data_IF_785678924901
#
_entry.id   IF_785678924901
#
_cell.length_a   1.000
_cell.length_b   1.000
_cell.length_c   1.000
_cell.angle_alpha   90.00
_cell.angle_beta   90.00
_cell.angle_gamma   90.00
#
_symmetry.space_group_name_H-M   'P 1'
#
loop_
_entity.id
_entity.type
_entity.pdbx_description
1 polymer ?
#
# COMPACT_ATOMS: atom_id res chain seq x y z
N UNK A 1 13.16 -27.90 25.69
CA UNK A 1 13.12 -26.42 26.04
C UNK A 1 13.81 -25.39 25.24
N UNK A 2 14.88 -25.30 24.97
CA UNK A 2 15.74 -24.48 24.25
C UNK A 2 15.46 -25.10 22.76
N UNK A 3 15.23 -26.19 21.93
CA UNK A 3 14.84 -26.30 20.94
C UNK A 3 13.84 -25.77 20.05
N UNK A 4 12.22 -25.39 21.31
CA UNK A 4 11.32 -24.93 21.31
C UNK A 4 11.69 -23.73 20.53
N UNK A 5 12.41 -22.93 21.56
CA UNK A 5 12.91 -21.32 21.29
C UNK A 5 13.41 -21.03 20.40
N UNK A 6 14.40 -22.03 19.71
CA UNK A 6 14.61 -21.75 18.35
C UNK A 6 13.83 -21.78 16.72
N UNK A 7 13.21 -23.02 17.16
CA UNK A 7 12.16 -23.17 16.19
C UNK A 7 11.09 -21.74 16.05
N UNK A 8 10.88 -21.28 16.87
CA UNK A 8 10.14 -20.23 16.99
C UNK A 8 10.75 -18.90 16.59
N UNK A 9 11.86 -19.01 16.83
CA UNK A 9 13.00 -18.02 15.77
C UNK A 9 12.91 -17.69 14.70
N UNK A 10 13.11 -19.05 14.08
CA UNK A 10 13.47 -19.47 12.99
C UNK A 10 12.21 -19.23 12.16
N UNK A 11 10.81 -19.65 12.36
CA UNK A 11 9.62 -19.44 11.87
C UNK A 11 9.34 -17.72 12.07
N UNK A 12 9.73 -16.93 12.69
CA UNK A 12 9.60 -15.68 12.85
C UNK A 12 10.26 -15.07 11.79
N UNK A 13 11.40 -15.38 11.53
CA UNK A 13 12.36 -14.84 10.39
C UNK A 13 12.01 -15.07 9.59
N UNK A 14 11.49 -16.14 8.73
CA UNK A 14 11.15 -16.78 7.41
C UNK A 14 9.75 -15.98 7.10
N UNK A 15 9.03 -15.44 8.48
CA UNK A 15 7.38 -14.55 7.61
C UNK A 15 8.36 -13.33 7.60
N UNK A 16 9.11 -13.05 8.30
CA UNK A 16 9.39 -11.37 7.77
C UNK A 16 10.05 -11.14 6.66
N UNK A 17 11.04 -12.37 6.31
CA UNK A 17 11.24 -12.65 4.92
C UNK A 17 9.92 -12.29 3.69
N UNK A 18 9.38 -13.26 3.71
CA UNK A 18 7.98 -13.46 3.25
C UNK A 18 7.11 -11.97 2.96
N UNK A 19 7.14 -11.78 3.91
CA UNK A 19 6.30 -10.08 4.07
C UNK A 19 7.13 -8.97 3.69
N UNK A 20 8.54 -9.21 2.94
CA UNK A 20 9.21 -8.39 2.58
C UNK A 20 9.51 -8.24 1.06
N UNK A 21 9.63 -9.68 0.83
CA UNK A 21 9.27 -10.14 -0.89
C UNK A 21 8.05 -9.86 -1.66
N UNK A 22 7.16 -9.45 -0.48
CA UNK A 22 5.68 -9.32 -0.96
C UNK A 22 5.48 -7.95 -1.29
N UNK A 23 6.16 -7.25 -0.49
CA UNK A 23 6.13 -5.61 -0.60
C UNK A 23 6.94 -4.75 -1.77
N UNK A 24 8.01 -5.74 -1.70
CA UNK A 24 8.91 -5.39 -3.00
C UNK A 24 8.22 -5.56 -4.12
N UNK A 25 7.46 -6.84 -4.74
CA UNK A 25 6.58 -7.00 -5.83
C UNK A 25 5.40 -6.33 -5.43
N UNK A 26 4.95 -5.29 -4.43
CA UNK A 26 3.68 -4.92 -4.92
C UNK A 26 4.23 -2.88 -5.16
N UNK A 27 5.34 -2.49 -4.73
CA UNK A 27 6.13 -1.28 -5.20
C UNK A 27 6.96 -1.99 -7.15
N UNK A 28 7.28 -2.85 -6.95
CA UNK A 28 7.49 -2.81 -8.43
C UNK A 28 6.60 -3.65 -9.78
N UNK A 29 5.58 -4.39 -9.21
CA UNK A 29 4.45 -4.72 -9.91
C UNK A 29 3.39 -4.07 -10.63
N UNK A 30 3.20 -2.42 -10.51
CA UNK A 30 1.86 -1.91 -10.96
C UNK A 30 1.85 -0.67 -12.04
N UNK A 31 2.45 -1.12 -13.27
CA UNK A 31 2.61 -0.60 -14.56
C UNK A 31 2.05 -1.18 -16.28
N UNK A 32 0.68 -1.29 -15.64
CA UNK A 32 -0.36 -1.18 -16.66
C UNK A 32 -1.58 -0.82 -16.74
N UNK A 33 -2.26 0.57 -16.55
CA UNK A 33 -2.95 0.85 -17.27
C UNK A 33 -3.74 0.13 -18.48
N UNK A 34 -4.56 0.03 -17.93
CA UNK A 34 -5.94 -0.33 -19.42
C UNK A 34 -7.10 0.87 -19.39
N UNK A 35 -7.71 1.28 -20.50
CA UNK A 35 -8.36 2.11 -21.02
C UNK A 35 -9.93 2.26 -20.92
N UNK A 36 -10.59 2.63 -20.17
CA UNK A 36 -11.96 2.39 -20.18
C UNK A 36 -12.93 3.57 -20.61
N UNK A 37 -13.11 3.38 -21.87
CA UNK A 37 -14.14 4.45 -22.62
C UNK A 37 -16.14 4.49 -21.93
N UNK A 38 -16.15 5.71 -22.54
CA UNK A 38 -17.60 5.57 -22.12
C UNK A 38 -18.78 5.75 -21.17
N UNK A 39 -20.13 6.20 -20.82
CA UNK A 39 -20.20 7.83 -21.35
C UNK A 39 -21.13 8.11 -20.39
N UNK A 40 -21.62 9.28 -20.68
CA UNK A 40 -22.51 10.45 -20.28
C UNK A 40 -22.96 10.49 -18.23
N UNK A 41 -22.41 11.90 -18.27
CA UNK A 41 -23.95 12.66 -17.48
C UNK A 41 -23.28 13.45 -17.43
N UNK A 42 -24.57 15.01 -18.11
CA UNK A 42 -24.35 16.21 -18.20
C UNK A 42 -23.62 16.78 -16.45
N UNK A 43 -23.48 17.97 -16.53
CA UNK A 43 -23.91 18.99 -15.50
C UNK A 43 -23.12 20.47 -16.54
N UNK A 44 -23.80 21.31 -15.81
CA UNK A 44 -23.88 22.86 -16.40
C UNK A 44 -22.79 23.71 -16.46
N UNK A 45 -22.63 24.56 -17.25
CA UNK A 45 -21.60 25.85 -17.25
C UNK A 45 -21.49 26.72 -16.03
N UNK A 46 -20.33 26.52 -15.97
CA UNK A 46 -20.15 28.22 -15.35
C UNK A 46 -18.77 28.99 -15.97
N UNK A 47 -18.23 30.03 -15.70
CA UNK A 47 -17.81 30.52 -17.08
C UNK A 47 -16.23 31.44 -15.90
N UNK A 48 -15.29 30.98 -16.10
CA UNK A 48 -14.30 31.92 -15.93
C UNK A 48 -12.83 31.75 -17.13
N UNK A 49 -12.56 32.78 -17.13
CA UNK A 49 -11.71 33.26 -17.93
C UNK A 49 -10.46 32.20 -18.53
N UNK A 50 -10.14 32.46 -19.88
CA UNK A 50 -8.84 32.03 -20.49
C UNK A 50 -7.67 32.90 -19.81
N UNK A 51 -6.15 31.96 -19.97
CA UNK A 51 -5.37 32.31 -20.26
C UNK A 51 -4.41 31.34 -20.64
N UNK A 52 -3.71 31.81 -22.08
CA UNK A 52 -2.85 30.65 -23.30
C UNK A 52 -1.78 30.77 -22.90
N UNK A 53 -0.86 29.46 -22.64
CA UNK A 53 0.36 29.08 -22.43
C UNK A 53 0.21 28.32 -23.67
N UNK A 54 1.12 28.78 -25.09
CA UNK A 54 2.09 28.16 -26.12
C UNK A 54 2.34 26.78 -25.11
N UNK A 55 2.59 25.38 -25.75
CA UNK A 55 3.28 24.46 -26.29
C UNK A 55 3.59 24.35 -27.27
N UNK A 56 4.73 24.28 -27.94
CA UNK A 56 5.22 23.28 -29.44
C UNK A 56 5.44 21.63 -29.08
N UNK A 57 4.82 21.09 -30.17
CA UNK A 57 5.31 19.55 -30.29
C UNK A 57 7.03 19.20 -29.94
N UNK A 58 7.20 18.23 -29.31
CA UNK A 58 8.50 16.99 -29.74
C UNK A 58 7.97 16.16 -29.79
N UNK A 59 8.19 15.77 -30.98
CA UNK A 59 8.33 14.13 -31.43
C UNK A 59 9.08 13.29 -30.79
N UNK A 60 8.45 12.03 -30.61
CA UNK A 60 8.79 10.76 -29.98
C UNK A 60 9.92 9.93 -31.11
N UNK A 61 11.27 9.82 -30.93
CA UNK A 61 12.01 9.12 -31.65
C UNK A 61 12.33 8.00 -30.24
N UNK A 62 12.09 7.31 -31.18
CA UNK A 62 12.43 5.53 -30.16
C UNK A 62 13.88 5.89 -30.35
N UNK A 63 14.13 4.91 -28.68
CA UNK A 63 15.69 4.61 -28.30
C UNK A 63 15.77 3.47 -29.75
N UNK A 64 17.51 3.47 -29.79
CA UNK A 64 18.49 2.19 -30.27
C UNK A 64 18.70 1.37 -29.19
N UNK A 65 18.92 0.21 -28.75
CA UNK A 65 19.34 -0.76 -27.82
C UNK A 65 20.82 -0.54 -27.25
N UNK A 66 21.00 -0.99 -26.18
CA UNK A 66 22.11 -0.93 -25.42
C UNK A 66 23.09 -1.93 -26.54
N UNK A 67 23.96 -1.25 -27.32
CA UNK A 67 25.28 -2.05 -27.24
C UNK A 67 26.42 -2.12 -26.57
N UNK A 68 26.86 -3.52 -26.11
CA UNK A 68 27.71 -3.67 -25.28
C UNK A 68 29.06 -2.83 -25.09
N UNK A 69 29.69 -2.50 -23.75
CA UNK A 69 30.96 -1.45 -23.92
C UNK A 69 32.05 -1.96 -24.44
N UNK A 70 31.99 -3.40 -24.42
CA UNK A 70 33.62 -4.15 -24.35
C UNK A 70 33.83 -4.30 -26.00
N UNK A 71 32.66 -4.02 -26.82
CA UNK A 71 33.42 -4.08 -28.45
C UNK A 71 33.77 -2.47 -28.82
N UNK A 72 33.10 -1.33 -28.10
CA UNK A 72 33.89 -0.29 -28.46
C UNK A 72 35.50 0.01 -28.10
N UNK A 73 36.15 -1.10 -27.20
CA UNK A 73 36.78 -0.67 -26.47
C UNK A 73 38.26 -1.50 -27.22
N UNK A 74 37.86 -2.52 -28.21
CA UNK A 74 38.45 -3.29 -28.99
C UNK A 74 38.77 -2.91 -30.27
N UNK A 75 37.69 -1.97 -30.90
CA UNK A 75 37.67 -1.26 -32.14
C UNK A 75 38.37 0.14 -31.88
N UNK A 76 39.10 0.79 -30.83
CA UNK A 76 39.88 1.96 -30.57
C UNK A 76 41.15 1.16 -30.92
N UNK A 77 41.39 0.39 -29.67
CA UNK A 77 42.95 -0.47 -29.85
C UNK A 77 43.41 -0.88 -31.22
N UNK A 78 42.48 -1.42 -32.17
CA UNK A 78 42.52 -1.82 -33.25
C UNK A 78 42.91 -0.50 -34.78
N UNK A 79 42.72 0.44 -34.31
CA UNK A 79 42.63 1.51 -35.15
C UNK A 79 43.83 2.48 -35.03
N UNK A 80 44.55 2.34 -33.13
CA UNK A 80 45.81 3.19 -33.25
C UNK A 80 46.74 2.13 -33.33
N UNK A 81 46.61 1.09 -33.24
CA UNK A 81 47.54 -0.39 -33.85
C UNK A 81 48.12 -0.15 -35.39
N UNK A 82 46.87 0.43 -36.18
CA UNK A 82 46.62 0.72 -38.04
C UNK A 82 46.83 1.64 -38.16
N UNK A 83 47.24 2.79 -37.14
CA UNK A 83 47.92 4.03 -37.89
C UNK A 83 49.49 3.82 -37.82
N UNK A 84 50.14 3.09 -36.48
CA UNK A 84 51.13 3.19 -36.22
C UNK A 84 52.32 2.40 -37.15
N UNK A 85 51.36 1.27 -38.04
CA UNK A 85 51.80 0.54 -39.44
C UNK A 85 51.91 1.09 -40.27
N UNK A 86 51.06 2.20 -40.77
CA UNK A 86 50.75 3.19 -41.92
C UNK A 86 52.31 3.95 -41.97
N UNK A 87 52.76 4.79 -40.58
CA UNK A 87 54.02 5.48 -40.90
C UNK A 87 55.35 5.28 -40.92
N UNK A 88 55.52 3.80 -41.05
CA UNK A 88 56.71 3.19 -40.82
C UNK A 88 57.25 2.53 -42.44
N UNK A 89 55.86 2.95 -43.45
CA UNK A 89 56.57 2.16 -44.91
C UNK A 89 57.20 2.81 -45.89
N UNK A 90 56.98 4.34 -45.58
CA UNK A 90 57.13 5.38 -46.89
C UNK A 90 58.65 6.36 -46.35
N UNK A 91 60.07 5.87 -46.02
CA UNK A 91 61.11 6.15 -46.17
C UNK A 91 62.37 5.44 -46.68
N UNK A 92 61.79 4.94 -48.29
CA UNK A 92 63.11 4.69 -49.15
C UNK A 92 63.77 5.91 -50.40
N UNK A 93 64.91 6.34 -49.89
CA UNK A 93 65.53 7.00 -50.94
C UNK A 93 64.68 8.03 -51.67
N UNK A 94 64.79 9.34 -51.52
CA UNK A 94 65.04 10.09 -52.50
C UNK A 94 65.63 11.60 -51.99
N UNK A 95 67.15 11.48 -52.31
CA UNK A 95 68.38 12.12 -52.21
C UNK A 95 67.70 13.51 -52.74
N UNK A 96 67.24 14.97 -52.23
CA UNK A 96 67.15 15.94 -52.52
C UNK A 96 68.83 16.60 -52.53
N UNK A 97 69.21 17.00 -54.01
CA UNK A 97 70.50 17.87 -53.63
C UNK A 97 70.21 18.94 -53.33
N UNK A 98 70.27 19.85 -52.45
CA UNK A 98 70.06 20.85 -51.93
C UNK A 98 70.60 21.40 -50.40
N UNK A 99 72.29 21.32 -50.42
CA UNK A 99 72.62 21.80 -49.48
C UNK A 99 72.43 23.59 -49.71
N UNK A 100 71.44 23.85 -49.22
CA UNK A 100 71.11 25.26 -48.56
C UNK A 100 71.24 25.66 -47.33
N UNK A 101 72.20 26.36 -46.52
CA UNK A 101 72.21 26.36 -45.59
C UNK A 101 70.96 26.66 -44.57
N UNK A 102 70.46 26.26 -44.12
CA UNK A 102 68.60 26.34 -43.34
C UNK A 102 69.22 28.01 -42.86
N UNK A 103 68.69 29.02 -43.08
CA UNK A 103 68.61 30.26 -42.47
C UNK A 103 69.08 30.41 -41.21
N UNK A 104 70.33 30.63 -40.87
CA UNK A 104 70.80 30.86 -39.24
C UNK A 104 69.23 30.92 -38.55
N UNK A 105 68.61 30.01 -38.20
CA UNK A 105 67.95 30.63 -36.97
C UNK A 105 68.00 30.65 -36.11
N UNK A 106 67.77 32.16 -35.48
CA UNK A 106 69.29 32.31 -34.09
C UNK A 106 68.59 31.34 -33.44
N UNK A 107 69.39 30.31 -32.27
CA UNK A 107 69.32 29.16 -31.18
C UNK A 107 68.13 30.48 -30.47
N UNK A 108 68.76 31.57 -29.81
CA UNK A 108 68.05 32.19 -29.28
C UNK A 108 66.29 32.15 -29.34
N UNK A 109 66.14 32.76 -30.57
CA UNK A 109 64.90 32.85 -31.00
C UNK A 109 64.57 31.85 -30.28
N UNK A 110 64.77 30.49 -31.13
CA UNK A 110 64.21 29.14 -30.93
C UNK A 110 63.64 29.12 -29.00
N UNK A 111 64.85 29.42 -28.47
CA UNK A 111 64.65 29.03 -26.93
C UNK A 111 63.70 29.58 -26.15
N UNK A 112 63.66 31.38 -26.81
CA UNK A 112 63.00 32.01 -26.73
C UNK A 112 61.27 31.52 -26.72
N UNK A 113 61.04 30.99 -28.04
CA UNK A 113 59.65 30.68 -28.29
C UNK A 113 59.59 29.43 -28.01
N UNK A 114 60.59 28.62 -27.33
CA UNK A 114 60.05 27.64 -26.52
C UNK A 114 59.50 27.55 -24.97
N UNK A 115 60.47 28.59 -24.88
CA UNK A 115 60.34 28.80 -23.19
C UNK A 115 58.74 30.03 -22.96
N UNK A 116 58.46 30.59 -24.38
CA UNK A 116 57.17 31.24 -24.29
C UNK A 116 56.03 29.90 -23.87
N UNK A 117 56.25 29.46 -25.08
CA UNK A 117 55.31 28.28 -25.40
C UNK A 117 55.56 27.10 -23.86
N UNK A 118 56.87 26.97 -23.16
CA UNK A 118 56.04 26.18 -22.39
C UNK A 118 55.90 27.68 -21.04
N UNK A 119 55.49 28.42 -20.94
CA UNK A 119 55.14 29.29 -20.26
C UNK A 119 53.27 29.39 -20.64
N UNK A 120 53.29 29.70 -21.33
CA UNK A 120 51.36 29.59 -21.93
C UNK A 120 50.60 28.06 -21.27
N UNK A 121 51.55 26.90 -21.60
CA UNK A 121 50.93 25.68 -21.04
C UNK A 121 50.99 25.66 -19.67
N UNK A 122 51.44 26.07 -19.07
CA UNK A 122 52.17 26.20 -17.55
C UNK A 122 51.05 27.22 -16.91
N UNK A 123 50.83 28.14 -17.57
CA UNK A 123 49.78 28.86 -17.16
C UNK A 123 48.03 28.26 -17.46
N UNK A 124 48.10 27.80 -19.01
CA UNK A 124 46.68 26.76 -18.92
C UNK A 124 46.77 25.66 -17.76
N UNK A 125 47.68 24.83 -17.86
CA UNK A 125 47.45 24.01 -16.99
C UNK A 125 47.07 24.19 -15.63
N UNK A 126 47.80 25.50 -14.76
CA UNK A 126 47.72 25.88 -13.52
C UNK A 126 45.83 26.43 -13.21
N UNK A 127 45.47 26.85 -14.10
CA UNK A 127 44.01 27.62 -14.36
C UNK A 127 42.80 25.78 -14.45
N UNK A 128 43.57 25.25 -15.41
CA UNK A 128 42.40 23.71 -14.87
C UNK A 128 42.74 23.06 -13.94
N UNK A 129 44.01 23.05 -13.17
CA UNK A 129 43.98 22.59 -11.54
C UNK A 129 43.12 23.01 -10.98
N UNK A 130 43.32 24.88 -10.63
CA UNK A 130 42.41 25.39 -10.14
C UNK A 130 40.60 25.48 -10.16
N UNK A 131 40.34 25.52 -11.73
CA UNK A 131 38.94 25.05 -11.54
C UNK A 131 38.55 23.41 -11.21
N UNK A 132 39.92 22.45 -11.04
CA UNK A 132 39.31 21.28 -10.72
C UNK A 132 38.72 21.19 -9.08
N UNK A 133 40.12 22.17 -8.70
CA UNK A 133 40.19 22.27 -7.05
C UNK A 133 38.94 23.09 -6.70
N UNK A 134 38.33 23.81 -7.37
CA UNK A 134 37.02 24.37 -7.03
C UNK A 134 35.97 23.50 -6.92
N UNK A 135 36.14 22.43 -8.20
CA UNK A 135 35.31 21.34 -8.58
C UNK A 135 34.78 20.25 -7.37
N UNK A 136 36.22 19.98 -7.21
CA UNK A 136 36.48 19.13 -6.10
C UNK A 136 35.34 19.62 -4.45
N UNK A 137 35.65 20.62 -4.12
CA UNK A 137 35.58 21.25 -3.08
C UNK A 137 33.73 22.19 -2.94
N UNK A 138 33.12 21.72 -4.31
CA UNK A 138 32.28 21.78 -4.70
C UNK A 138 31.54 20.22 -4.26
N UNK A 139 32.10 19.54 -4.63
CA UNK A 139 31.84 18.19 -4.54
C UNK A 139 31.74 17.51 -2.86
N UNK A 140 32.38 17.86 -2.22
CA UNK A 140 32.87 17.86 -0.76
C UNK A 140 31.66 18.41 -0.11
N UNK A 141 31.32 19.60 -0.15
CA UNK A 141 30.59 20.58 0.25
C UNK A 141 29.36 19.63 -0.17
N UNK A 142 28.79 19.22 -1.40
CA UNK A 142 27.38 18.34 -1.11
C UNK A 142 27.75 16.56 -0.60
N UNK A 143 28.69 16.39 -0.58
CA UNK A 143 28.75 15.32 0.69
C UNK A 143 28.92 15.47 1.87
N UNK A 144 28.93 16.58 2.43
CA UNK A 144 28.85 16.86 3.72
C UNK A 144 27.11 17.54 3.51
N UNK A 145 26.67 17.60 2.84
CA UNK A 145 25.16 18.07 3.22
C UNK A 145 24.56 16.94 3.10
N UNK A 146 25.62 15.46 2.30
CA UNK A 146 24.28 14.20 1.97
C UNK A 146 24.20 13.97 3.69
N UNK A 147 25.96 13.96 3.97
CA UNK A 147 25.76 13.31 4.76
C UNK A 147 24.92 13.63 6.62
N UNK A 148 25.15 15.04 6.08
CA UNK A 148 23.81 15.65 7.91
C UNK A 148 22.68 15.39 6.94
N UNK A 149 21.99 15.17 5.96
CA UNK A 149 20.11 14.63 5.38
C UNK A 149 20.18 13.65 5.77
N UNK A 150 21.41 12.41 5.59
CA UNK A 150 20.58 10.54 5.82
C UNK A 150 20.31 10.57 7.50
N UNK A 151 21.05 10.56 8.36
CA UNK A 151 20.73 10.79 9.68
C UNK A 151 19.43 11.16 9.81
N UNK A 152 18.87 12.39 9.47
CA UNK A 152 17.40 13.44 9.69
C UNK A 152 16.53 12.59 8.66
N UNK A 153 16.32 11.66 7.60
CA UNK A 153 15.65 11.10 7.36
C UNK A 153 15.20 9.63 7.63
N UNK A 154 16.32 8.80 8.42
CA UNK A 154 16.39 7.48 9.35
C UNK A 154 15.45 8.04 10.49
N UNK A 155 15.97 9.19 11.02
CA UNK A 155 14.96 9.76 12.06
C UNK A 155 13.79 9.76 12.32
N UNK A 156 12.90 10.44 10.58
CA UNK A 156 11.80 10.31 10.16
C UNK A 156 11.43 9.07 9.89
N UNK A 157 11.96 8.04 9.35
CA UNK A 157 11.50 6.79 9.38
C UNK A 157 11.21 5.94 10.56
N UNK A 158 12.05 6.20 11.28
CA UNK A 158 11.66 6.05 12.60
C UNK A 158 10.37 6.46 13.38
N UNK A 159 10.46 7.57 13.00
CA UNK A 159 8.74 8.39 13.73
C UNK A 159 7.36 7.78 13.10
N UNK A 160 7.71 7.99 11.54
CA UNK A 160 6.81 7.12 10.99
C UNK A 160 6.40 5.90 11.75
N UNK A 161 7.24 5.11 11.24
CA UNK A 161 7.33 3.71 12.41
C UNK A 161 6.33 3.37 13.51
N UNK A 162 6.89 4.24 14.63
CA UNK A 162 6.67 4.85 15.82
C UNK A 162 5.16 5.04 15.99
N UNK A 163 4.52 5.64 15.00
CA UNK A 163 3.32 6.82 14.78
C UNK A 163 2.16 5.31 13.96
N UNK A 164 2.51 4.93 12.83
CA UNK A 164 2.23 3.64 12.43
C UNK A 164 1.43 3.19 13.41
N UNK A 165 2.41 2.36 14.20
CA UNK A 165 1.96 1.15 14.97
C UNK A 165 1.16 2.08 16.19
N UNK A 166 1.23 3.04 16.88
CA UNK A 166 0.26 4.13 17.86
C UNK A 166 -1.42 4.13 16.59
N UNK A 167 -0.90 4.23 15.58
CA UNK A 167 -2.62 4.78 14.90
C UNK A 167 -3.05 3.21 14.81
N UNK A 168 -1.95 2.27 14.74
CA UNK A 168 -3.00 0.50 15.10
C UNK A 168 -3.20 0.40 16.23
N UNK A 169 -2.35 0.70 17.40
CA UNK A 169 -3.13 0.48 18.45
C UNK A 169 -4.10 1.23 18.80
N UNK A 170 -4.59 2.52 18.71
CA UNK A 170 -5.26 3.54 19.13
C UNK A 170 -6.63 2.99 18.22
N UNK A 171 -6.77 2.29 16.98
CA UNK A 171 -7.45 1.69 16.02
C UNK A 171 -8.45 0.82 16.90
N UNK A 172 -7.08 -0.49 17.21
CA UNK A 172 -7.96 -1.29 18.22
C UNK A 172 -8.45 -1.28 19.35
N UNK A 173 -8.00 -0.50 19.85
CA UNK A 173 -8.87 -0.15 21.56
C UNK A 173 -10.00 0.57 20.85
N UNK A 174 -9.99 1.47 20.26
CA UNK A 174 -11.38 2.37 19.22
C UNK A 174 -12.11 1.01 19.10
N UNK A 175 -11.91 0.03 18.30
CA UNK A 175 -12.67 -1.49 17.74
C UNK A 175 -13.10 -1.78 19.18
N UNK A 176 -12.47 -2.37 20.39
CA UNK A 176 -13.06 -3.04 21.08
C UNK A 176 -13.72 -1.80 22.02
N UNK A 177 -13.76 -0.51 22.51
CA UNK A 177 -14.77 0.30 22.73
C UNK A 177 -16.10 0.53 22.48
N UNK A 178 -15.89 0.72 20.81
CA UNK A 178 -17.02 0.43 19.78
C UNK A 178 -18.01 -1.38 20.38
N UNK A 179 -17.29 -2.15 20.31
CA UNK A 179 -17.66 -3.70 20.04
C UNK A 179 -18.53 -3.68 21.52
N UNK A 180 -17.77 -3.10 23.26
CA UNK A 180 -17.76 -3.41 24.21
C UNK A 180 -19.89 -2.27 24.35
N UNK A 181 -19.28 -1.22 23.49
CA UNK A 181 -21.00 0.08 23.91
C UNK A 181 -21.99 -0.64 23.09
N UNK A 182 -21.72 -1.56 21.91
CA UNK A 182 -22.45 -2.09 20.77
C UNK A 182 -23.48 -3.64 21.75
N UNK A 183 -22.52 -4.34 22.39
CA UNK A 183 -22.54 -5.67 22.95
C UNK A 183 -24.53 -5.66 23.05
N UNK A 184 -25.07 -4.95 24.07
CA UNK A 184 -25.85 -5.30 24.07
C UNK A 184 -27.45 -4.66 22.92
N UNK A 185 -26.75 -3.84 21.99
CA UNK A 185 -27.57 -3.49 20.83
C UNK A 185 -27.95 -4.14 19.58
N UNK A 186 -29.47 -4.39 19.50
CA UNK A 186 -29.81 -4.75 18.64
C UNK A 186 -30.60 -3.91 17.48
N UNK A 187 -30.53 -4.40 16.32
CA UNK A 187 -31.17 -3.77 15.04
C UNK A 187 -32.82 -4.47 14.56
N UNK A 188 -33.44 -4.05 14.42
CA UNK A 188 -34.65 -4.56 14.35
C UNK A 188 -35.15 -4.16 12.93
N UNK A 189 -35.47 -4.68 11.82
CA UNK A 189 -36.01 -4.15 10.29
C UNK A 189 -37.78 -4.86 10.45
N UNK A 190 -38.22 -4.06 9.40
CA UNK A 190 -39.64 -4.19 9.01
C UNK A 190 -40.42 -4.23 10.18
N UNK A 191 -40.56 -3.52 11.09
CA UNK A 191 -41.54 -3.36 12.20
C UNK A 191 -42.33 -1.79 11.74
N UNK A 192 -43.86 -2.07 11.56
CA UNK A 192 -44.28 -0.45 10.97
C UNK A 192 -44.30 1.08 11.42
N UNK A 193 -43.94 1.96 11.26
CA UNK A 193 -43.96 3.10 11.67
C UNK A 193 -45.11 3.44 11.89
N UNK A 194 -45.85 3.99 13.30
CA UNK A 194 -46.94 4.68 13.57
C UNK A 194 -46.73 6.23 13.30
N UNK A 195 -47.99 6.61 13.59
CA UNK A 195 -47.96 8.55 13.16
C UNK A 195 -47.51 9.19 14.24
N UNK A 196 -47.38 8.48 15.54
CA UNK A 196 -46.99 9.83 16.86
C UNK A 196 -46.06 8.15 17.70
N UNK A 197 -45.35 7.63 17.18
CA UNK A 197 -44.68 6.61 17.70
C UNK A 197 -43.27 7.68 18.65
N UNK A 198 -43.37 7.13 20.42
CA UNK A 198 -42.54 7.88 21.01
C UNK A 198 -41.82 6.77 21.64
N UNK A 199 -40.60 7.13 22.12
CA UNK A 199 -39.76 5.65 22.61
C UNK A 199 -40.54 4.78 23.41
N UNK A 200 -41.23 5.11 24.47
CA UNK A 200 -42.02 4.34 25.21
C UNK A 200 -42.97 3.37 24.61
N UNK A 201 -43.73 3.67 23.73
CA UNK A 201 -44.51 3.22 22.64
C UNK A 201 -44.34 1.75 21.98
N UNK A 202 -43.00 2.51 21.55
CA UNK A 202 -42.01 1.49 20.93
C UNK A 202 -41.36 0.67 21.64
N UNK A 203 -40.70 0.92 22.67
CA UNK A 203 -40.35 0.04 23.45
C UNK A 203 -41.93 -1.09 23.84
N UNK A 204 -43.15 -0.58 23.88
CA UNK A 204 -43.93 -1.56 24.75
C UNK A 204 -44.40 -2.35 23.48
N UNK A 205 -44.34 -2.13 21.54
CA UNK A 205 -44.63 -2.22 20.72
C UNK A 205 -43.53 -3.45 20.50
N UNK A 206 -42.44 -3.45 20.66
CA UNK A 206 -41.17 -4.15 20.36
C UNK A 206 -41.50 -5.42 21.48
N UNK A 207 -41.73 -5.35 22.62
CA UNK A 207 -41.90 -6.36 23.90
C UNK A 207 -43.20 -6.57 23.01
N UNK A 208 -44.04 -6.85 22.98
CA UNK A 208 -45.45 -7.66 22.15
C UNK A 208 -45.07 -8.01 21.13
N UNK A 209 -44.49 -7.22 19.94
CA UNK A 209 -44.15 -8.45 18.58
C UNK A 209 -42.96 -9.67 19.56
N UNK A 210 -41.93 -9.62 20.27
CA UNK A 210 -40.56 -10.35 20.62
C UNK A 210 -41.71 -11.60 21.46
N UNK A 211 -42.81 -11.11 21.98
CA UNK A 211 -43.54 -12.10 22.92
C UNK A 211 -44.62 -12.87 21.75
N UNK A 212 -45.42 -12.37 21.21
CA UNK A 212 -46.17 -12.73 20.15
C UNK A 212 -45.65 -13.84 19.39
N UNK A 213 -44.27 -13.30 18.75
CA UNK A 213 -43.84 -14.48 18.03
C UNK A 213 -42.55 -15.27 18.63
N UNK A 214 -42.90 -15.45 20.10
CA UNK A 214 -42.38 -16.64 21.10
C UNK A 214 -40.93 -16.64 20.82
N UNK A 215 -40.58 -15.39 21.05
CA UNK A 215 -38.60 -14.97 20.73
C UNK A 215 -38.53 -14.75 22.53
N UNK A 216 -39.48 -14.26 23.17
CA UNK A 216 -39.59 -14.21 24.18
C UNK A 216 -40.81 -14.73 25.16
N UNK A 217 -40.41 -15.30 26.72
CA UNK A 217 -41.94 -15.20 27.48
C UNK A 217 -42.21 -14.46 27.92
N UNK A 218 -41.49 -13.55 28.60
CA UNK A 218 -41.99 -12.40 29.46
C UNK A 218 -41.20 -11.34 29.11
N UNK A 219 -41.36 -9.71 29.50
CA UNK A 219 -40.87 -9.04 28.73
C UNK A 219 -39.60 -8.76 29.01
N UNK A 220 -38.87 -8.15 27.90
CA UNK A 220 -37.01 -7.61 28.21
C UNK A 220 -36.82 -6.15 28.81
N UNK A 221 -35.94 -6.05 29.46
CA UNK A 221 -35.29 -4.80 29.99
C UNK A 221 -35.12 -3.59 28.92
N UNK A 222 -35.44 -2.82 28.38
CA UNK A 222 -35.34 -2.26 27.42
C UNK A 222 -34.60 -0.61 28.27
N UNK A 223 -33.33 -0.33 28.09
CA UNK A 223 -32.71 0.77 28.48
C UNK A 223 -33.28 1.95 27.53
N UNK A 224 -32.76 2.08 25.92
CA UNK A 224 -33.11 3.13 24.98
C UNK A 224 -33.92 2.26 23.36
N UNK A 225 -34.89 2.77 22.88
CA UNK A 225 -35.35 2.75 21.50
C UNK A 225 -35.24 3.63 20.85
N UNK A 226 -34.78 3.45 19.21
CA UNK A 226 -34.98 4.56 18.42
C UNK A 226 -35.00 4.27 16.92
N UNK A 227 -35.81 5.09 15.88
CA UNK A 227 -35.64 4.77 14.45
C UNK A 227 -34.79 5.20 14.17
N UNK A 228 -33.70 4.86 13.28
CA UNK A 228 -32.47 5.44 12.87
C UNK A 228 -32.91 5.42 11.24
N UNK A 229 -32.83 6.50 11.47
CA UNK A 229 -32.65 7.30 9.05
C UNK A 229 -33.47 7.75 9.08
N UNK A 230 -34.03 8.57 7.53
CA UNK A 230 -34.96 9.48 7.14
C UNK A 230 -36.15 8.50 7.01
N UNK A 231 -37.56 9.19 7.10
CA UNK A 231 -39.05 8.38 6.94
C UNK A 231 -38.50 7.99 5.61
N UNK A 232 -38.93 6.99 5.08
CA UNK A 232 -38.98 6.62 3.69
C UNK A 232 -40.25 5.87 3.03
N UNK A 233 -40.41 5.02 2.00
CA UNK A 233 -41.19 3.96 1.58
C UNK A 233 -41.12 2.52 2.55
N UNK A 234 -40.03 2.02 3.48
CA UNK A 234 -39.36 1.07 4.31
C UNK A 234 -39.61 1.80 5.38
N UNK A 235 -40.33 0.86 6.01
CA UNK A 235 -40.34 1.28 7.86
C UNK A 235 -38.65 1.26 8.12
N UNK A 236 -38.12 2.37 8.75
CA UNK A 236 -36.94 2.54 9.52
C UNK A 236 -36.80 1.12 10.77
N UNK A 237 -35.58 1.36 9.71
CA UNK A 237 -34.33 0.33 11.17
C UNK A 237 -34.57 0.79 12.55
N UNK A 238 -35.43 0.04 13.77
CA UNK A 238 -35.29 0.45 15.34
C UNK A 238 -33.38 0.04 15.94
N UNK A 239 -33.08 1.03 16.66
CA UNK A 239 -32.14 0.69 17.66
C UNK A 239 -32.35 0.32 18.67
N UNK A 240 -31.79 -0.64 18.87
CA UNK A 240 -32.51 -1.20 20.66
C UNK A 240 -31.47 -1.52 21.47
N UNK A 241 -31.53 -0.73 22.32
CA UNK A 241 -30.52 -0.86 23.91
C UNK A 241 -30.98 -2.09 25.07
N UNK A 242 -30.97 -2.82 24.82
CA UNK A 242 -31.54 -3.48 26.14
C UNK A 242 -30.15 -3.16 27.35
N UNK A 243 -30.97 -4.00 28.49
CA UNK A 243 -29.79 -3.08 29.99
C UNK A 243 -28.80 -4.67 30.33
N UNK A 244 -29.36 -5.44 29.66
CA UNK A 244 -28.53 -6.93 29.97
C UNK A 244 -28.48 -7.82 28.40
N UNK A 245 -26.52 -7.77 28.22
CA UNK A 245 -26.38 -8.85 27.47
C UNK A 245 -27.39 -10.12 27.25
N UNK A 246 -27.08 -10.78 28.41
CA UNK A 246 -28.37 -11.90 28.30
C UNK A 246 -29.32 -12.14 27.70
N UNK A 247 -30.37 -10.93 26.83
CA UNK A 247 -31.24 -10.96 26.79
C UNK A 247 -30.75 -10.83 25.16
N UNK A 248 -30.07 -9.55 24.73
CA UNK A 248 -29.94 -9.68 23.76
C UNK A 248 -29.13 -11.55 23.30
N UNK A 249 -28.25 -11.73 23.70
CA UNK A 249 -27.86 -13.15 23.35
C UNK A 249 -29.30 -14.07 22.97
N UNK A 250 -29.93 -13.98 23.70
CA UNK A 250 -31.69 -15.00 23.71
C UNK A 250 -31.64 -14.66 22.70
N UNK A 251 -32.57 -13.11 22.42
CA UNK A 251 -33.35 -12.71 21.17
C UNK A 251 -32.59 -13.25 19.99
N UNK A 252 -31.14 -13.07 19.93
CA UNK A 252 -29.92 -13.18 18.61
C UNK A 252 -30.08 -14.69 18.33
N UNK A 253 -30.21 -15.76 19.51
CA UNK A 253 -30.16 -16.98 19.77
C UNK A 253 -31.59 -17.41 18.89
N UNK A 254 -32.03 -17.18 19.53
CA UNK A 254 -34.19 -17.27 19.04
C UNK A 254 -34.08 -16.87 17.56
N UNK A 255 -33.67 -16.14 17.39
CA UNK A 255 -33.60 -16.03 15.72
C UNK A 255 -32.85 -16.64 14.38
N UNK A 256 -32.46 -17.43 15.03
CA UNK A 256 -31.14 -18.11 14.45
C UNK A 256 -32.26 -19.33 13.81
N UNK A 257 -33.40 -19.82 14.62
CA UNK A 257 -34.09 -20.92 13.95
C UNK A 257 -34.16 -20.64 12.91
N UNK A 258 -34.53 -21.27 11.93
CA UNK A 258 -34.68 -21.61 10.01
C UNK A 258 -36.08 -21.18 9.83
N UNK A 259 -36.91 -21.48 10.95
CA UNK A 259 -38.22 -20.66 10.70
C UNK A 259 -38.95 -20.00 11.70
N UNK A 260 -38.09 -18.71 12.39
CA UNK A 260 -38.55 -18.34 13.40
C UNK A 260 -40.01 -17.41 12.44
N UNK A 261 -40.97 -17.37 13.44
CA UNK A 261 -41.89 -16.32 13.10
C UNK A 261 -41.95 -15.09 12.91
N UNK A 262 -40.77 -14.41 13.38
CA UNK A 262 -40.03 -13.30 13.09
C UNK A 262 -40.05 -12.87 11.48
N UNK A 263 -38.98 -13.78 11.27
CA UNK A 263 -39.19 -14.05 9.02
C UNK A 263 -40.04 -14.16 8.66
N UNK A 264 -40.84 -14.99 9.22
CA UNK A 264 -42.12 -15.09 8.12
C UNK A 264 -43.27 -13.60 8.22
N UNK A 265 -43.06 -13.16 9.12
CA UNK A 265 -43.86 -11.67 9.48
C UNK A 265 -42.88 -10.47 8.71
N UNK A 266 -41.68 -11.29 8.15
CA UNK A 266 -41.13 -10.02 8.06
C UNK A 266 -40.17 -8.78 8.86
N UNK A 267 -39.59 -9.44 10.18
CA UNK A 267 -39.24 -8.92 10.77
C UNK A 267 -38.06 -9.30 10.97
N UNK A 268 -36.97 -8.47 11.02
CA UNK A 268 -35.40 -9.19 11.06
C UNK A 268 -34.90 -8.23 12.43
N UNK A 269 -34.05 -8.84 13.51
CA UNK A 269 -33.41 -9.10 14.27
C UNK A 269 -31.73 -8.99 14.09
N UNK A 270 -31.30 -7.86 14.28
CA UNK A 270 -29.66 -8.30 14.12
C UNK A 270 -28.45 -7.70 14.93
N UNK A 271 -27.52 -7.63 15.48
CA UNK A 271 -26.58 -7.56 15.84
C UNK A 271 -25.98 -6.05 15.60
N UNK A 272 -26.22 -4.98 16.51
CA UNK A 272 -25.49 -3.80 15.95
C UNK A 272 -24.07 -4.15 16.27
N UNK A 273 -23.41 -4.48 14.60
CA UNK A 273 -21.94 -4.39 14.91
C UNK A 273 -21.17 -3.04 14.75
N UNK A 274 -20.06 -3.05 14.61
CA UNK A 274 -19.22 -1.59 14.04
C UNK A 274 -19.33 -1.88 12.32
N UNK A 275 -18.36 -1.01 12.24
CA UNK A 275 -18.41 -0.99 10.37
C UNK A 275 -17.48 -1.73 9.89
N UNK A 276 -16.23 -1.59 10.98
CA UNK A 276 -15.10 -2.38 10.58
C UNK A 276 -15.21 -3.96 10.78
N UNK A 277 -16.39 -4.34 12.32
CA UNK A 277 -17.17 -5.92 11.94
C UNK A 277 -17.54 -5.75 11.29
N UNK A 278 -18.63 -5.37 10.83
CA UNK A 278 -19.27 -5.22 9.73
C UNK A 278 -18.31 -6.20 8.13
N UNK A 279 -17.58 -5.12 8.15
CA UNK A 279 -16.80 -5.63 6.89
C UNK A 279 -16.17 -6.70 7.29
N UNK A 280 -15.53 -7.34 7.97
CA UNK A 280 -14.79 -8.49 8.84
C UNK A 280 -15.91 -9.79 8.16
N UNK A 281 -16.99 -9.12 8.79
CA UNK A 281 -18.03 -10.54 8.94
C UNK A 281 -18.64 -10.77 7.10
N UNK A 282 -18.48 -9.95 6.51
CA UNK A 282 -18.66 -10.16 4.73
C UNK A 282 -17.69 -10.72 4.18
N UNK A 283 -16.49 -10.16 4.74
CA UNK A 283 -15.05 -11.12 3.56
C UNK A 283 -15.22 -12.01 3.95
N UNK A 284 -15.55 -12.34 5.33
CA UNK A 284 -15.65 -13.87 6.10
C UNK A 284 -17.07 -14.85 5.16
N UNK A 285 -18.19 -14.15 5.30
CA UNK A 285 -19.27 -14.42 4.01
C UNK A 285 -18.97 -14.75 2.76
N UNK A 286 -18.14 -14.23 2.27
CA UNK A 286 -17.78 -14.36 0.99
C UNK A 286 -16.71 -15.51 0.83
N UNK A 287 -15.86 -15.59 1.59
CA UNK A 287 -14.81 -16.66 1.97
C UNK A 287 -16.17 -18.48 2.14
N UNK A 288 -16.68 -18.18 3.14
CA UNK A 288 -17.79 -19.32 3.31
C UNK A 288 -18.62 -19.52 1.96
N UNK A 289 -18.90 -18.69 1.67
CA UNK A 289 -19.73 -18.56 0.41
C UNK A 289 -18.91 -19.89 -1.22
N UNK A 290 -18.02 -18.84 -1.03
CA UNK A 290 -16.87 -20.12 -2.02
C UNK A 290 -16.85 -21.48 -1.20
N UNK A 291 -16.44 -21.75 0.09
CA UNK A 291 -16.25 -23.05 0.55
C UNK A 291 -17.45 -23.92 0.63
N UNK A 292 -18.90 -23.41 0.64
CA UNK A 292 -20.15 -24.27 0.62
C UNK A 292 -20.00 -24.55 -0.67
N UNK A 293 -19.50 -24.41 -1.52
CA UNK A 293 -19.79 -25.16 -2.65
C UNK A 293 -18.61 -26.51 -2.61
N UNK A 294 -17.80 -26.33 -1.73
CA UNK A 294 -17.27 -27.73 -1.71
C UNK A 294 -17.12 -28.56 -0.51
N UNK A 295 -18.38 -27.91 0.86
CA UNK A 295 -18.98 -28.63 1.98
C UNK A 295 -18.12 -28.77 2.94
N UNK A 296 -16.88 -28.03 3.26
CA UNK A 296 -16.29 -28.02 4.70
C UNK A 296 -15.40 -26.49 5.37
N UNK A 297 -16.98 -26.03 5.38
CA UNK A 297 -16.78 -24.63 6.26
C UNK A 297 -17.71 -25.19 7.45
N UNK A 298 -17.08 -24.60 8.70
CA UNK A 298 -17.72 -24.28 9.77
C UNK A 298 -17.10 -23.07 10.43
N UNK A 299 -18.37 -22.30 10.51
CA UNK A 299 -18.04 -21.40 10.74
C UNK A 299 -18.35 -20.28 12.47
N UNK A 300 -17.51 -19.43 13.14
CA UNK A 300 -17.60 -19.35 14.12
C UNK A 300 -17.53 -17.61 13.56
N UNK A 301 -19.26 -17.24 13.96
CA UNK A 301 -19.64 -15.67 13.92
C UNK A 301 -19.18 -14.22 14.79
N UNK A 302 -18.84 -15.09 15.95
CA UNK A 302 -18.38 -14.55 17.44
C UNK A 302 -17.08 -13.95 17.48
N UNK A 303 -16.68 -14.26 16.40
CA UNK A 303 -14.73 -14.53 16.48
C UNK A 303 -14.41 -13.39 15.13
N UNK A 304 -15.50 -13.68 14.16
CA UNK A 304 -15.32 -13.16 12.66
C UNK A 304 -14.61 -14.23 11.74
N UNK A 305 -14.74 -15.47 12.21
CA UNK A 305 -13.49 -16.10 11.87
C UNK A 305 -14.55 -17.40 11.01
N UNK A 306 -14.01 -18.16 10.16
CA UNK A 306 -14.09 -19.59 9.41
C UNK A 306 -12.90 -20.76 9.61
N UNK A 307 -13.60 -22.04 9.68
CA UNK A 307 -12.56 -22.61 9.35
C UNK A 307 -13.44 -23.67 8.36
N UNK A 308 -12.03 -23.31 6.73
CA UNK A 308 -12.35 -24.34 6.01
C UNK A 308 -11.10 -25.53 5.41
N UNK A 309 -11.77 -26.67 5.07
CA UNK A 309 -10.71 -27.77 5.01
C UNK A 309 -9.92 -28.02 6.14
N UNK A 310 -9.68 -27.62 6.98
CA UNK A 310 -8.71 -27.31 8.28
C UNK A 310 -8.18 -26.26 8.49
N UNK A 311 -8.22 -25.02 7.77
CA UNK A 311 -7.34 -23.93 7.60
C UNK A 311 -8.61 -22.62 8.23
N UNK A 312 -7.91 -22.07 9.29
CA UNK A 312 -8.62 -21.20 10.22
C UNK A 312 -8.19 -19.93 9.23
N UNK A 313 -9.02 -18.96 9.04
CA UNK A 313 -9.22 -17.98 8.65
C UNK A 313 -10.28 -17.07 8.87
N UNK A 314 -9.54 -15.38 9.33
CA UNK A 314 -9.73 -14.77 10.16
C UNK A 314 -9.78 -13.21 9.47
N UNK A 315 -11.14 -12.37 9.29
CA UNK A 315 -10.60 -11.09 9.15
C UNK A 315 -10.57 -10.02 10.17
N UNK A 316 -9.19 -9.16 10.26
CA UNK A 316 -8.81 -8.18 10.74
C UNK A 316 -8.74 -7.01 10.19
N UNK A 317 -8.87 -5.71 10.80
CA UNK A 317 -9.00 -4.43 10.08
C UNK A 317 -9.75 -4.67 8.68
N UNK A 318 -10.48 -5.11 8.09
CA UNK A 318 -10.83 -5.00 7.03
C UNK A 318 -10.13 -5.84 6.11
N UNK A 319 -9.44 -6.77 6.26
CA UNK A 319 -8.27 -7.89 5.34
C UNK A 319 -8.50 -9.22 5.96
N UNK A 320 -8.69 -9.93 5.03
CA UNK A 320 -8.76 -11.42 5.34
C UNK A 320 -7.32 -12.16 5.52
N UNK A 321 -7.03 -12.88 6.70
CA UNK A 321 -5.56 -13.17 7.00
C UNK A 321 -5.95 -14.71 7.12
N UNK A 322 -5.18 -15.51 6.65
CA UNK A 322 -5.27 -17.14 6.39
C UNK A 322 -4.12 -17.69 7.46
N UNK A 323 -4.63 -18.05 8.31
CA UNK A 323 -3.84 -18.85 9.88
C UNK A 323 -3.81 -20.33 9.32
N UNK A 324 -2.99 -20.71 8.92
CA UNK A 324 -2.90 -22.36 9.00
C UNK A 324 -2.70 -22.85 10.39
N UNK A 325 -3.01 -23.85 10.65
CA UNK A 325 -3.56 -24.57 11.44
C UNK A 325 -2.76 -24.87 12.68
N UNK A 326 -2.56 -23.99 13.58
CA UNK A 326 -2.28 -24.91 15.27
C UNK A 326 -3.24 -26.29 15.51
N UNK A 327 -2.10 -27.44 15.63
CA UNK A 327 -2.38 -28.54 16.04
C UNK A 327 -4.17 -28.75 16.55
N UNK A 328 -4.42 -29.52 16.04
CA UNK A 328 -5.97 -30.03 16.47
C UNK A 328 -6.56 -30.29 17.69
N UNK A 329 -7.19 -29.00 18.10
CA UNK A 329 -8.11 -28.72 19.58
C UNK A 329 -8.63 -30.42 19.64
N UNK A 330 -7.98 -30.99 20.54
CA UNK A 330 -8.67 -32.29 21.07
C UNK A 330 -9.74 -31.98 21.28
N UNK A 331 -10.75 -33.10 20.45
CA UNK A 331 -12.10 -32.76 20.88
C UNK A 331 -12.62 -32.66 22.74
N UNK A 332 -13.14 -31.76 23.19
CA UNK A 332 -13.90 -31.13 23.96
C UNK A 332 -15.06 -31.61 23.45
N UNK A 333 -15.76 -32.75 23.75
CA UNK A 333 -17.02 -33.03 23.76
C UNK A 333 -17.80 -31.34 24.59
N UNK A 334 -18.38 -31.00 24.22
CA UNK A 334 -19.67 -29.98 24.56
C UNK A 334 -21.27 -30.43 23.72
#
# INVERSE_FOLDING_TARGET
MVERQQRIVILMSENVLTLQEYEIQRIFGKSKLTPRDSTTESFQKTNTRSIPVRRPHREIETSPQEEDGHEKQRKRLNYEESQEKRDNENTKESQPDFLQPLPNMDIELMKNVIAEALKDNNKEMLTKLQDLSTKIDGVKEGQDKLTEILPKIAHIEQKCEALEGKIQKLESENEMVHKMLRRNNLLISGVPEARQEDTDSLKTSINEILRRHQVIHSSVNIDLAYRVGQPGIKPRVIKLRLIYQSEADRILFKRRERDSSLNKAGIYVNEDVSQMEGRNRFLIRQEVQKAKRNKTAVENWRNTSVIIGGTHIEAIGGQIYRVVALDPIPNRNF
#
